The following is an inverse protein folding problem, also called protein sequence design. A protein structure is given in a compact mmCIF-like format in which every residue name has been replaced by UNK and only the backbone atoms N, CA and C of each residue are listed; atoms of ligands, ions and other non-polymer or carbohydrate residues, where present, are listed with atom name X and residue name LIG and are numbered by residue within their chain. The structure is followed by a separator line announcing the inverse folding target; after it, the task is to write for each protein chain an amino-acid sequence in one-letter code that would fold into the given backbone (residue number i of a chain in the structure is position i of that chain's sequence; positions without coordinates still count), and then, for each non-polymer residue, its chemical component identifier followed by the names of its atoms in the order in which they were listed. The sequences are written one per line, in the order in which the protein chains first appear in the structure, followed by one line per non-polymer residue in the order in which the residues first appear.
data_IF_344172174303
#
_entry.id   IF_344172174303
#
_cell.length_a   1.000
_cell.length_b   1.000
_cell.length_c   1.000
_cell.angle_alpha   90.00
_cell.angle_beta   90.00
_cell.angle_gamma   90.00
#
_symmetry.space_group_name_H-M   'P 1'
#
loop_
_entity.id
_entity.type
_entity.pdbx_description
1 polymer ?
#
# COMPACT_ATOMS: atom_id res chain seq x y z
N UNK A 1 -4.43 -0.31 1.84
CA UNK A 1 -2.43 0.18 2.06
C UNK A 1 -2.77 1.14 3.02
N UNK A 2 -1.64 1.50 4.29
CA UNK A 2 -2.34 2.93 4.95
C UNK A 2 -0.78 3.47 4.73
N UNK A 3 -0.85 4.91 4.98
CA UNK A 3 -0.13 6.37 5.34
C UNK A 3 0.00 6.19 7.32
N UNK A 4 0.48 5.82 7.62
CA UNK A 4 0.46 6.23 9.38
C UNK A 4 -0.61 5.20 9.61
N UNK A 5 -1.73 6.03 10.12
CA UNK A 5 -3.24 5.15 10.58
C UNK A 5 -3.88 5.37 9.92
N UNK A 6 -4.13 6.30 8.38
CA UNK A 6 -4.79 6.55 7.34
C UNK A 6 -4.93 5.59 6.43
N UNK A 7 -5.92 4.79 6.36
CA UNK A 7 -6.24 3.76 5.44
C UNK A 7 -6.41 4.58 3.67
N UNK A 8 -5.50 3.48 2.77
CA UNK A 8 -5.52 4.40 1.10
C UNK A 8 -6.54 3.25 0.20
N UNK A 9 -7.29 3.29 -0.72
CA UNK A 9 -7.57 2.40 -1.43
C UNK A 9 -6.63 1.65 -1.91
N UNK A 10 -7.43 0.16 -1.89
CA UNK A 10 -7.03 -1.01 -2.18
C UNK A 10 -6.79 -0.58 -3.96
N UNK A 11 -5.51 -0.98 -4.46
CA UNK A 11 -5.13 -0.69 -5.66
C UNK A 11 -4.28 -1.95 -6.47
N UNK A 12 -4.61 -2.20 -7.55
CA UNK A 12 -4.07 -3.12 -8.20
C UNK A 12 -2.73 -2.68 -9.00
N UNK A 13 -1.77 -2.85 -9.31
CA UNK A 13 -0.50 -2.26 -9.65
C UNK A 13 -0.39 -3.51 -10.94
N UNK A 14 -0.41 -2.79 -11.95
CA UNK A 14 -0.04 -3.53 -13.56
C UNK A 14 1.50 -4.20 -13.38
N UNK A 15 1.67 -5.58 -13.94
CA UNK A 15 3.10 -5.90 -14.29
C UNK A 15 4.06 -4.51 -14.83
N UNK A 16 5.48 -4.58 -14.36
CA UNK A 16 6.10 -3.37 -14.64
C UNK A 16 5.27 -1.80 -14.72
N UNK A 17 4.39 -1.72 -13.95
CA UNK A 17 3.69 -0.20 -14.37
C UNK A 17 3.56 -0.02 -12.50
N UNK A 18 2.80 1.43 -12.73
CA UNK A 18 2.86 2.22 -11.47
C UNK A 18 1.67 3.12 -11.66
N UNK A 19 1.05 2.49 -10.30
CA UNK A 19 0.15 3.59 -10.46
C UNK A 19 0.10 4.89 -8.95
N UNK A 20 -0.64 6.15 -9.16
CA UNK A 20 -0.63 6.76 -8.40
C UNK A 20 -1.90 6.61 -7.57
N UNK A 21 -1.74 7.06 -5.99
CA UNK A 21 -2.90 6.82 -4.43
C UNK A 21 -2.48 8.10 -3.82
N UNK A 22 -3.66 8.82 -3.78
CA UNK A 22 -3.73 10.14 -3.65
C UNK A 22 -3.64 10.27 -1.82
N UNK A 23 -3.15 10.72 -1.27
CA UNK A 23 -2.84 10.66 0.12
C UNK A 23 -2.99 12.00 0.99
N UNK A 24 -4.14 11.28 1.76
CA UNK A 24 -4.48 12.48 2.52
C UNK A 24 -3.76 13.70 3.12
N UNK A 25 -3.91 15.06 3.08
CA UNK A 25 -2.62 16.63 3.24
C UNK A 25 -2.66 15.81 5.00
N UNK A 26 -3.21 15.70 5.57
CA UNK A 26 -3.33 15.19 7.02
C UNK A 26 -2.00 13.40 7.32
N UNK A 27 -2.31 13.01 6.56
CA UNK A 27 -1.25 11.58 6.70
C UNK A 27 -0.18 11.60 6.47
N UNK A 28 0.25 10.83 7.96
CA UNK A 28 1.85 11.42 8.13
C UNK A 28 2.23 9.97 8.84
N UNK A 29 3.68 9.65 8.68
CA UNK A 29 4.30 8.36 9.33
C UNK A 29 4.32 7.33 8.25
N UNK A 30 4.76 6.26 8.38
CA UNK A 30 5.19 4.79 7.24
C UNK A 30 4.52 4.75 6.36
N UNK A 31 4.38 4.28 5.37
CA UNK A 31 3.84 3.77 4.18
C UNK A 31 4.19 1.99 4.69
N UNK A 32 2.96 1.45 4.98
CA UNK A 32 2.42 0.09 4.61
C UNK A 32 1.21 -0.70 3.97
N UNK A 33 2.07 -2.10 3.16
CA UNK A 33 0.83 -2.20 2.78
C UNK A 33 0.81 -3.99 2.97
N UNK A 34 -0.22 -4.86 2.38
CA UNK A 34 -0.22 -6.33 2.16
C UNK A 34 -0.76 -6.59 0.86
N UNK A 35 -0.52 -7.69 0.11
CA UNK A 35 -0.62 -8.46 -1.24
C UNK A 35 -1.96 -9.31 -1.15
N UNK A 36 -2.52 -9.62 -2.03
CA UNK A 36 -3.36 -10.76 -2.00
C UNK A 36 -2.49 -11.05 -3.15
N UNK A 37 -2.19 -12.94 -2.45
CA UNK A 37 -1.55 -13.93 -2.88
C UNK A 37 -2.56 -14.75 -4.31
N UNK A 38 -2.31 -15.59 -4.90
CA UNK A 38 -2.77 -16.45 -5.65
C UNK A 38 -4.19 -17.54 -5.08
N UNK A 39 -3.76 -17.88 -3.59
CA UNK A 39 -4.60 -18.54 -2.91
C UNK A 39 -5.56 -17.70 -2.80
N UNK A 40 -5.68 -16.27 -2.73
CA UNK A 40 -6.69 -15.20 -1.94
C UNK A 40 -6.40 -14.97 -0.81
N UNK A 41 -5.30 -15.29 -0.12
CA UNK A 41 -4.55 -14.81 1.43
C UNK A 41 -4.17 -13.98 1.13
N UNK A 42 -4.11 -12.87 2.16
CA UNK A 42 -3.07 -11.79 2.91
C UNK A 42 -1.72 -11.69 3.05
N UNK A 43 -0.78 -11.86 2.29
CA UNK A 43 0.49 -11.82 2.71
C UNK A 43 0.91 -10.32 3.88
N UNK A 44 2.28 -10.97 4.85
CA UNK A 44 2.43 -10.43 6.01
C UNK A 44 2.64 -8.91 5.54
N UNK A 45 2.60 -8.29 7.10
CA UNK A 45 2.74 -6.81 6.49
C UNK A 45 3.95 -6.37 6.12
N UNK A 46 4.36 -5.14 4.75
CA UNK A 46 5.06 -4.82 4.43
C UNK A 46 5.06 -2.95 4.80
N UNK A 47 6.28 -2.85 5.65
CA UNK A 47 6.97 -1.37 6.13
C UNK A 47 7.34 -0.83 5.06
N UNK A 48 7.65 0.01 4.02
CA UNK A 48 7.99 0.33 2.49
C UNK A 48 9.10 1.31 3.25
N UNK A 49 9.87 0.98 2.70
CA UNK A 49 11.21 1.96 2.54
C UNK A 49 11.25 3.04 1.35
N UNK A 50 11.27 4.18 1.37
CA UNK A 50 11.61 5.13 0.14
C UNK A 50 13.09 4.82 0.06
N UNK A 51 13.64 4.67 -1.44
CA UNK A 51 14.66 4.75 -1.71
C UNK A 51 14.80 6.27 -2.27
#
# INVERSE_FOLDING_TARGET
MKAGNSNLPNTMVPPKGEVSVDIPHAATGDISFQTINDYGALTPRIKATMQ
#
